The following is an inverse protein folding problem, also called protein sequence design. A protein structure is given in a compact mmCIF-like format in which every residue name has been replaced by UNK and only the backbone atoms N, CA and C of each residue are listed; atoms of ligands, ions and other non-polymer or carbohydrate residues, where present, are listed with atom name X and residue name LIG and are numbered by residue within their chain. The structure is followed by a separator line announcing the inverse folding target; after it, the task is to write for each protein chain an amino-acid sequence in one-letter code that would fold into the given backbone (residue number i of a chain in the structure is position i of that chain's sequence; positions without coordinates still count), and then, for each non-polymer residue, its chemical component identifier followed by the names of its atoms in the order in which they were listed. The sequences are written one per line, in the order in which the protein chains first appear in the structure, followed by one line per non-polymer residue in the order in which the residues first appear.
data_IF_500639860999
#
_entry.id   IF_500639860999
#
_cell.length_a   1.000
_cell.length_b   1.000
_cell.length_c   1.000
_cell.angle_alpha   90.00
_cell.angle_beta   90.00
_cell.angle_gamma   90.00
#
_symmetry.space_group_name_H-M   'P 1'
#
loop_
_entity.id
_entity.type
_entity.pdbx_description
1 polymer ?
#
# COMPACT_ATOMS: atom_id res chain seq x y z
N UNK A 1 4.19 -11.06 0.31
CA UNK A 1 4.30 -11.82 0.01
C UNK A 1 5.11 -12.73 0.39
N UNK A 2 5.00 -13.55 1.73
CA UNK A 2 5.60 -14.79 1.75
C UNK A 2 6.22 -15.52 0.91
N UNK A 3 5.16 -16.23 0.22
CA UNK A 3 5.35 -17.34 -0.69
C UNK A 3 6.76 -16.64 -1.76
N UNK A 4 6.97 -15.51 -1.99
CA UNK A 4 8.10 -15.26 -3.29
C UNK A 4 9.39 -15.80 -2.14
N UNK A 5 9.90 -15.79 -0.65
CA UNK A 5 10.78 -15.99 0.28
C UNK A 5 10.92 -17.97 -0.38
N UNK A 6 10.15 -18.46 -0.56
CA UNK A 6 10.56 -20.07 -0.98
C UNK A 6 11.37 -20.43 -2.58
N UNK A 7 11.11 -19.32 -2.88
CA UNK A 7 12.33 -19.45 -4.30
C UNK A 7 13.50 -18.59 -4.55
N UNK A 8 14.02 -19.08 -5.01
CA UNK A 8 15.61 -18.13 -5.70
C UNK A 8 15.42 -16.35 -6.17
N UNK A 9 16.01 -15.56 -5.41
CA UNK A 9 15.69 -14.35 -5.69
C UNK A 9 15.74 -13.89 -7.28
N UNK A 10 16.57 -14.85 -8.35
CA UNK A 10 16.04 -14.78 -9.64
C UNK A 10 15.23 -14.77 -10.15
N UNK A 11 13.82 -15.52 -10.08
CA UNK A 11 12.65 -15.83 -10.03
C UNK A 11 11.84 -15.04 -9.12
N UNK A 12 11.84 -14.60 -7.81
CA UNK A 12 11.21 -14.13 -7.11
C UNK A 12 11.00 -12.74 -7.47
N UNK A 13 12.14 -11.80 -7.83
CA UNK A 13 12.01 -10.92 -8.14
C UNK A 13 11.15 -9.94 -9.41
N UNK A 14 11.28 -11.12 -10.90
CA UNK A 14 10.11 -10.39 -11.72
C UNK A 14 9.13 -10.75 -11.30
N UNK A 15 8.83 -11.84 -10.39
CA UNK A 15 7.39 -11.78 -9.99
C UNK A 15 7.01 -10.45 -8.92
N UNK A 16 7.60 -10.63 -8.07
CA UNK A 16 7.51 -9.13 -7.19
C UNK A 16 6.66 -8.15 -8.13
N UNK A 17 8.19 -8.01 -9.21
CA UNK A 17 7.45 -6.72 -9.97
C UNK A 17 6.35 -6.41 -11.13
N UNK A 18 5.91 -7.76 -11.59
CA UNK A 18 4.97 -7.77 -12.18
C UNK A 18 3.31 -7.51 -10.79
N UNK A 19 3.76 -8.29 -10.08
CA UNK A 19 2.52 -7.95 -8.77
C UNK A 19 2.54 -6.95 -8.32
N UNK A 20 3.65 -5.68 -8.38
CA UNK A 20 4.03 -4.55 -7.75
C UNK A 20 3.10 -3.93 -8.84
N UNK A 21 3.61 -4.05 -10.06
CA UNK A 21 2.51 -2.82 -11.51
C UNK A 21 1.10 -3.46 -11.38
N UNK A 22 0.71 -4.40 -10.66
CA UNK A 22 -0.36 -4.69 -10.96
C UNK A 22 -1.20 -4.42 -9.68
N UNK A 23 -1.14 -4.19 -8.14
CA UNK A 23 -1.29 -3.90 -6.88
C UNK A 23 -0.86 -2.13 -6.67
N UNK A 24 0.04 -1.50 -7.70
CA UNK A 24 -0.07 0.01 -7.28
C UNK A 24 -1.80 0.72 -8.01
N UNK A 25 -1.75 -0.26 -9.28
CA UNK A 25 -2.96 0.68 -9.98
C UNK A 25 -4.42 0.51 -8.99
N UNK A 26 -4.65 -0.84 -8.71
CA UNK A 26 -5.92 -1.30 -7.90
C UNK A 26 -5.82 -0.17 -6.59
N UNK A 27 -4.47 -0.30 -5.93
CA UNK A 27 -4.16 0.77 -4.96
C UNK A 27 -5.02 2.40 -5.08
N UNK A 28 -4.03 2.89 -6.30
CA UNK A 28 -5.16 4.35 -6.81
C UNK A 28 -6.64 4.55 -6.67
N UNK A 29 -7.18 3.22 -7.30
CA UNK A 29 -8.72 3.05 -7.45
C UNK A 29 -9.39 3.01 -6.31
N UNK A 30 -8.79 1.97 -5.57
CA UNK A 30 -9.16 2.03 -3.86
C UNK A 30 -8.78 3.44 -3.16
N UNK A 31 -8.02 4.15 -3.29
CA UNK A 31 -8.04 5.71 -2.72
C UNK A 31 -9.29 6.69 -3.20
N UNK A 32 -9.00 6.92 -4.76
CA UNK A 32 -9.87 7.85 -5.14
C UNK A 32 -11.76 7.34 -4.75
N UNK A 33 -11.89 6.16 -4.83
CA UNK A 33 -13.25 5.49 -4.60
C UNK A 33 -13.45 5.82 -2.93
N UNK A 34 -12.71 5.62 -2.05
CA UNK A 34 -12.73 5.95 -0.29
C UNK A 34 -12.68 7.66 -0.37
N UNK A 35 -11.98 8.43 -1.53
CA UNK A 35 -11.80 9.82 -0.88
C UNK A 35 -13.50 10.36 -1.48
N UNK A 36 -13.89 9.84 -2.75
CA UNK A 36 -15.06 10.51 -3.39
C UNK A 36 -16.36 10.25 -2.61
N UNK A 37 -16.22 9.22 -2.41
CA UNK A 37 -17.27 7.87 -1.34
C UNK A 37 -16.97 8.71 -0.12
N UNK A 38 -16.30 9.25 0.82
CA UNK A 38 -16.02 9.64 2.35
C UNK A 38 -16.78 11.17 2.31
N UNK A 39 -16.28 11.68 1.49
CA UNK A 39 -16.35 12.98 0.90
C UNK A 39 -18.15 13.45 0.62
N UNK A 40 -18.40 12.84 -0.31
CA UNK A 40 -19.75 12.42 -0.57
C UNK A 40 -21.14 11.97 0.52
N UNK A 41 -20.72 11.49 1.30
CA UNK A 41 -21.29 11.15 2.40
C UNK A 41 -21.45 11.50 3.36
N UNK A 42 -20.39 12.53 3.75
CA UNK A 42 -19.46 13.31 4.46
C UNK A 42 -20.69 14.90 4.58
N UNK A 43 -20.86 15.15 3.04
CA UNK A 43 -21.30 16.46 2.57
C UNK A 43 -23.31 16.66 2.78
N UNK A 44 -23.68 15.27 3.12
CA UNK A 44 -24.81 14.76 3.36
C UNK A 44 -25.42 14.37 4.47
N UNK A 45 -24.80 14.26 5.36
CA UNK A 45 -24.71 13.55 6.85
C UNK A 45 -24.32 14.23 7.94
N UNK A 46 -23.25 15.54 7.58
CA UNK A 46 -22.08 16.08 8.47
C UNK A 46 -21.51 15.00 9.49
N UNK A 47 -21.78 13.69 9.46
CA UNK A 47 -20.96 12.49 10.07
C UNK A 47 -19.06 12.85 9.83
N UNK A 48 -18.44 13.43 10.49
CA UNK A 48 -17.15 13.69 10.13
C UNK A 48 -16.09 12.48 10.09
N UNK A 49 -16.74 10.86 10.95
CA UNK A 49 -16.06 10.14 10.33
C UNK A 49 -15.92 9.55 9.06
N UNK A 50 -16.37 9.67 8.33
CA UNK A 50 -16.83 9.57 6.67
C UNK A 50 -15.54 9.88 6.22
N UNK A 51 -15.35 11.38 6.43
CA UNK A 51 -14.14 12.17 6.24
C UNK A 51 -12.92 11.69 6.36
N UNK A 52 -12.94 11.55 8.18
CA UNK A 52 -11.75 10.85 8.43
C UNK A 52 -11.11 9.70 7.76
N UNK A 53 -12.23 8.54 7.48
CA UNK A 53 -11.88 7.33 6.99
C UNK A 53 -11.00 7.61 5.80
N UNK A 54 -11.68 8.45 5.01
CA UNK A 54 -11.16 8.96 3.89
C UNK A 54 -10.23 10.02 3.69
N UNK A 55 -9.58 10.49 4.55
CA UNK A 55 -8.14 10.85 4.93
C UNK A 55 -7.33 10.02 5.30
N UNK A 56 -7.75 9.51 6.11
CA UNK A 56 -6.51 8.05 5.92
C UNK A 56 -6.21 7.39 5.39
N UNK A 57 -7.39 6.70 4.16
CA UNK A 57 -7.06 6.41 2.85
C UNK A 57 -6.20 6.81 1.83
N UNK A 58 -6.24 8.54 1.98
CA UNK A 58 -5.78 9.09 1.45
C UNK A 58 -3.54 9.30 2.36
N UNK A 59 -3.56 9.32 3.23
CA UNK A 59 -2.74 9.16 3.77
C UNK A 59 -1.63 8.13 3.44
N UNK A 60 -2.20 6.91 2.98
CA UNK A 60 -1.38 6.11 1.93
C UNK A 60 -0.40 6.45 1.41
N UNK A 61 -0.78 7.38 0.83
CA UNK A 61 0.10 8.38 -0.60
C UNK A 61 1.16 8.70 0.09
N UNK A 62 1.57 9.81 0.82
CA UNK A 62 3.00 9.86 1.74
C UNK A 62 3.26 9.13 2.43
N UNK A 63 2.68 8.10 2.85
CA UNK A 63 3.36 6.60 3.81
C UNK A 63 4.15 5.69 2.79
N UNK A 64 3.53 5.59 1.27
CA UNK A 64 4.04 5.09 0.14
C UNK A 64 5.51 5.52 -0.42
N UNK A 65 5.14 7.04 -0.19
CA UNK A 65 5.99 7.30 -0.70
C UNK A 65 7.31 7.47 -0.46
N UNK A 66 7.38 7.98 1.10
CA UNK A 66 8.06 7.93 2.48
C UNK A 66 9.05 6.69 2.66
N UNK A 67 8.43 5.44 2.73
CA UNK A 67 9.01 4.39 3.51
C UNK A 67 8.94 3.26 2.15
N UNK A 68 8.04 2.82 1.57
CA UNK A 68 7.75 1.60 0.47
C UNK A 68 8.53 2.26 -1.27
N UNK A 69 8.42 3.47 -1.43
CA UNK A 69 8.83 3.73 -3.03
C UNK A 69 10.80 3.39 -2.44
N UNK A 70 11.44 4.04 -2.00
CA UNK A 70 12.81 3.84 -1.48
C UNK A 70 13.33 2.44 -1.78
N UNK A 71 12.50 1.19 -1.33
CA UNK A 71 12.66 -0.04 -1.13
C UNK A 71 12.21 -0.53 -2.76
N UNK A 72 11.32 0.17 -3.54
CA UNK A 72 11.02 -0.51 -4.76
C UNK A 72 11.50 -0.04 -5.86
N UNK A 73 12.30 1.12 -5.82
CA UNK A 73 13.47 1.95 -6.24
C UNK A 73 14.55 0.96 -6.47
N UNK A 74 15.04 0.27 -5.11
CA UNK A 74 16.03 -0.61 -5.26
C UNK A 74 15.62 -1.98 -5.98
N UNK A 75 14.92 -2.24 -5.17
CA UNK A 75 14.43 -3.83 -5.94
C UNK A 75 14.51 -3.36 -7.22
N UNK A 76 13.76 -2.24 -8.27
CA UNK A 76 13.70 -2.27 -9.63
C UNK A 76 14.90 -1.68 -10.29
N UNK A 77 15.78 -1.56 -9.50
CA UNK A 77 17.39 -1.36 -10.10
C UNK A 77 18.38 -2.25 -9.85
N UNK A 78 18.11 -3.50 -8.99
CA UNK A 78 18.46 -4.89 -9.16
C UNK A 78 17.40 -5.38 -10.54
N UNK A 79 16.49 -5.39 -10.60
CA UNK A 79 15.93 -6.03 -11.81
C UNK A 79 16.64 -5.60 -12.65
N UNK A 80 17.02 -4.40 -12.99
CA UNK A 80 17.20 -4.02 -14.39
C UNK A 80 18.82 -3.99 -14.17
N UNK A 81 19.42 -4.63 -13.89
CA UNK A 81 20.88 -4.69 -13.92
C UNK A 81 21.89 -3.80 -13.56
N UNK A 82 20.69 -2.57 -13.01
CA UNK A 82 22.01 -1.13 -12.74
C UNK A 82 22.38 -1.36 -11.62
N UNK A 83 22.27 -2.21 -10.55
CA UNK A 83 22.52 -2.55 -9.29
C UNK A 83 22.92 -3.93 -8.81
N UNK A 84 24.61 -4.36 -8.87
CA UNK A 84 24.61 -5.80 -8.35
C UNK A 84 23.95 -6.33 -6.94
N UNK A 85 24.58 -5.24 -6.08
CA UNK A 85 24.84 -6.13 -4.85
C UNK A 85 23.88 -5.82 -3.62
N UNK A 86 22.66 -5.98 -4.04
CA UNK A 86 21.39 -5.60 -2.91
C UNK A 86 20.91 -7.25 -2.19
N UNK A 87 20.84 -7.29 -0.95
CA UNK A 87 20.15 -8.56 -0.39
C UNK A 87 18.70 -8.10 -0.92
N UNK A 88 18.39 -9.00 -2.24
CA UNK A 88 17.02 -9.35 -2.47
C UNK A 88 16.36 -10.10 -1.54
N UNK A 89 16.07 -10.88 -0.85
CA UNK A 89 15.45 -11.38 0.20
C UNK A 89 15.07 -10.37 1.17
N UNK A 90 16.29 -9.77 2.13
CA UNK A 90 16.12 -8.66 2.79
C UNK A 90 14.90 -7.41 2.68
N UNK A 91 15.67 -7.28 1.01
CA UNK A 91 14.49 -5.68 0.73
C UNK A 91 12.80 -6.46 0.51
N UNK A 92 12.93 -7.66 0.47
CA UNK A 92 11.53 -8.16 0.00
C UNK A 92 10.81 -8.55 1.79
N UNK A 93 12.13 -9.10 2.36
CA UNK A 93 11.25 -9.10 3.78
C UNK A 93 10.63 -7.65 4.26
N UNK A 94 11.72 -6.44 4.20
CA UNK A 94 11.72 -4.95 4.78
C UNK A 94 10.11 -4.76 3.98
N UNK A 95 10.03 -4.53 2.47
CA UNK A 95 8.79 -4.58 1.84
C UNK A 95 7.48 -5.47 2.53
N UNK A 96 7.60 -6.39 2.69
CA UNK A 96 6.21 -7.16 3.57
C UNK A 96 6.02 -6.73 4.85
N UNK A 97 6.62 -6.16 5.49
CA UNK A 97 6.60 -5.52 6.89
C UNK A 97 5.58 -4.01 6.29
N UNK A 98 6.48 -3.11 5.59
CA UNK A 98 6.26 -2.06 4.72
C UNK A 98 4.85 -1.97 4.41
N UNK A 99 4.07 -2.81 4.54
CA UNK A 99 2.98 -3.02 3.82
C UNK A 99 1.98 -3.61 5.05
N UNK A 100 2.07 -3.90 5.67
CA UNK A 100 1.51 -4.45 6.93
C UNK A 100 1.42 -3.08 7.67
N UNK A 101 2.01 -2.15 7.39
CA UNK A 101 1.78 -0.63 7.95
C UNK A 101 0.42 -0.21 7.08
N UNK A 102 0.39 -0.47 5.98
CA UNK A 102 -0.93 -0.09 5.00
C UNK A 102 -2.00 -0.80 5.07
N UNK A 103 -2.14 -1.87 5.62
CA UNK A 103 -2.94 -2.44 5.80
C UNK A 103 -3.31 -2.46 7.26
N UNK A 104 -2.92 -2.15 8.22
CA UNK A 104 -3.31 -1.11 9.64
C UNK A 104 -4.07 0.04 9.53
N UNK A 105 -3.99 0.71 8.37
CA UNK A 105 -3.90 1.90 7.86
C UNK A 105 -5.67 2.14 7.02
N UNK A 106 -5.67 0.91 6.32
CA UNK A 106 -6.78 0.60 5.56
C UNK A 106 -7.90 -0.42 6.78
N UNK A 107 -7.55 -0.94 8.32
CA UNK A 107 -8.41 -1.18 9.25
C UNK A 107 -9.23 -0.14 10.01
N UNK A 108 -7.58 0.63 10.00
CA UNK A 108 -7.91 1.80 11.15
C UNK A 108 -9.23 2.52 10.26
N UNK A 109 -9.11 2.78 8.80
CA UNK A 109 -10.12 3.62 8.23
C UNK A 109 -11.30 3.05 7.93
N UNK A 110 -11.43 1.81 7.84
CA UNK A 110 -12.67 1.09 7.73
C UNK A 110 -13.49 0.98 9.00
N UNK A 111 -12.51 0.54 10.56
CA UNK A 111 -12.99 0.63 11.55
C UNK A 111 -13.83 2.19 12.39
N UNK A 112 -13.25 3.25 11.61
CA UNK A 112 -13.19 4.63 11.69
C UNK A 112 -14.91 4.34 11.24
N UNK A 113 -15.26 4.14 10.04
CA UNK A 113 -16.28 4.73 9.17
C UNK A 113 -17.09 3.79 9.54
N UNK A 114 -16.67 2.42 9.96
CA UNK A 114 -18.06 1.51 11.08
C UNK A 114 -18.55 2.15 12.32
N UNK A 115 -17.90 2.75 13.10
CA UNK A 115 -17.87 3.16 14.20
C UNK A 115 -18.84 4.69 13.73
N UNK A 116 -18.57 5.65 13.05
CA UNK A 116 -19.22 6.41 12.58
C UNK A 116 -20.72 6.13 11.96
N UNK A 117 -21.18 4.86 11.20
CA UNK A 117 -22.63 4.62 11.24
C UNK A 117 -22.90 3.95 12.16
N UNK A 118 -22.45 3.31 12.97
CA UNK A 118 -23.14 2.59 14.25
C UNK A 118 -23.07 3.72 15.51
N UNK A 119 -23.02 4.53 15.62
CA UNK A 119 -22.68 5.79 16.43
C UNK A 119 -24.15 6.56 16.85
#
# INVERSE_FOLDING_TARGET
MPALRKISNENALPVWAHSYNIGKKLQVGFIMTSLVTGVSVYSRTENPYYLAGSLIMTSIIPYTLAFIMPVNNTLLSILDGKKSDGNIERLLTKWDQLHFGRTLMGVAAFGLVLYGELS
#
